data_IF_868636584745
#
_entry.id   IF_868636584745
#
_cell.length_a   1.000
_cell.length_b   1.000
_cell.length_c   1.000
_cell.angle_alpha   90.00
_cell.angle_beta   90.00
_cell.angle_gamma   90.00
#
_symmetry.space_group_name_H-M   'P 1'
#
loop_
_entity.id
_entity.type
_entity.pdbx_description
1 polymer ?
#
# COMPACT_ATOMS: atom_id res chain seq x y z
N UNK A 1 -69.46 -38.52 5.71
CA UNK A 1 -68.73 -39.15 6.38
C UNK A 1 -68.08 -40.43 5.86
N UNK A 2 -66.68 -40.12 5.71
CA UNK A 2 -65.51 -40.34 6.34
C UNK A 2 -64.26 -39.98 6.02
N UNK A 3 -63.52 -39.11 6.26
CA UNK A 3 -62.01 -39.21 6.93
C UNK A 3 -61.20 -39.38 5.52
N UNK A 4 -60.34 -37.98 5.47
CA UNK A 4 -59.08 -37.60 5.17
C UNK A 4 -57.88 -38.30 5.65
N UNK A 5 -57.01 -38.54 4.45
CA UNK A 5 -55.25 -38.63 5.25
C UNK A 5 -54.61 -38.32 4.08
N UNK A 6 -54.02 -36.90 3.79
CA UNK A 6 -52.53 -35.90 3.69
C UNK A 6 -51.66 -37.01 4.39
N UNK A 7 -50.91 -37.39 2.87
CA UNK A 7 -49.46 -37.41 3.78
C UNK A 7 -48.48 -36.38 3.28
N UNK A 8 -48.28 -35.43 3.60
CA UNK A 8 -46.91 -34.68 3.12
C UNK A 8 -45.60 -35.38 3.00
N UNK A 9 -45.37 -35.30 1.91
CA UNK A 9 -43.99 -35.29 1.75
C UNK A 9 -43.08 -34.34 1.49
N UNK A 10 -41.85 -34.22 2.46
CA UNK A 10 -41.36 -32.80 2.69
C UNK A 10 -40.08 -32.99 1.73
N UNK A 11 -39.79 -32.21 0.85
CA UNK A 11 -38.69 -32.47 -0.04
C UNK A 11 -37.53 -31.25 1.20
N UNK A 12 -36.63 -31.65 1.06
CA UNK A 12 -35.12 -31.47 1.64
C UNK A 12 -34.64 -30.47 0.89
N UNK A 13 -34.26 -29.31 0.72
CA UNK A 13 -33.66 -28.55 0.00
C UNK A 13 -32.25 -28.59 0.35
N UNK A 14 -31.17 -29.03 -0.01
CA UNK A 14 -30.23 -29.43 0.90
C UNK A 14 -29.35 -27.95 -0.13
N UNK A 15 -28.94 -26.77 0.78
CA UNK A 15 -28.61 -25.69 -0.07
C UNK A 15 -27.07 -25.74 0.82
N UNK A 16 -25.93 -26.40 0.04
CA UNK A 16 -24.68 -26.22 0.39
C UNK A 16 -24.04 -24.86 0.02
N UNK A 17 -23.86 -24.07 1.23
CA UNK A 17 -23.45 -22.63 1.35
C UNK A 17 -21.43 -23.49 1.27
N UNK A 18 -20.76 -22.72 0.21
CA UNK A 18 -19.83 -22.84 -0.16
C UNK A 18 -19.11 -21.80 0.91
N UNK A 19 -19.10 -21.51 2.22
CA UNK A 19 -18.06 -20.74 2.96
C UNK A 19 -16.99 -20.37 2.60
N UNK A 20 -16.55 -20.05 1.88
CA UNK A 20 -14.96 -19.62 1.58
C UNK A 20 -14.23 -19.24 2.90
N UNK A 21 -14.10 -19.71 3.74
CA UNK A 21 -13.26 -19.39 4.90
C UNK A 21 -11.90 -18.37 3.96
N UNK A 22 -12.03 -16.99 3.83
CA UNK A 22 -11.16 -16.12 3.50
C UNK A 22 -9.91 -16.26 5.12
N UNK A 23 -9.13 -17.38 5.14
CA UNK A 23 -7.70 -16.87 5.72
C UNK A 23 -6.54 -15.71 5.53
N UNK A 24 -6.93 -15.19 6.05
CA UNK A 24 -6.04 -14.14 5.81
C UNK A 24 -4.27 -14.33 5.04
N UNK A 25 -4.57 -14.83 3.88
CA UNK A 25 -3.27 -15.42 3.14
C UNK A 25 -2.02 -14.31 3.61
N UNK A 26 -0.88 -14.73 4.13
CA UNK A 26 0.39 -14.15 4.27
C UNK A 26 0.66 -13.65 3.34
N UNK A 27 1.13 -12.20 2.77
CA UNK A 27 1.66 -11.70 1.47
C UNK A 27 3.06 -12.75 1.16
N UNK A 28 2.87 -13.14 -0.55
CA UNK A 28 3.98 -13.88 -0.98
C UNK A 28 5.46 -13.08 -0.89
N UNK A 29 6.25 -14.41 -1.13
CA UNK A 29 7.56 -13.90 -0.87
C UNK A 29 7.81 -13.19 -1.98
N UNK A 30 8.65 -12.06 -1.78
CA UNK A 30 9.58 -11.26 -2.88
C UNK A 30 10.54 -12.79 -3.72
N UNK A 31 10.26 -12.44 -5.35
CA UNK A 31 11.03 -12.97 -6.46
C UNK A 31 12.36 -12.12 -6.84
N UNK A 32 11.87 -11.39 -6.74
CA UNK A 32 13.19 -10.02 -7.20
C UNK A 32 13.72 -9.23 -6.02
N UNK A 33 14.62 -8.44 -6.05
CA UNK A 33 15.15 -7.79 -5.15
C UNK A 33 14.20 -6.56 -4.15
N UNK A 34 14.41 -7.18 -2.93
CA UNK A 34 13.30 -6.46 -1.97
C UNK A 34 13.78 -4.38 -1.79
N UNK A 35 13.27 -4.34 -2.13
CA UNK A 35 13.39 -2.66 -2.38
C UNK A 35 12.05 -1.88 -1.18
N UNK A 36 11.48 -2.40 -0.38
CA UNK A 36 10.61 -2.16 0.68
C UNK A 36 10.35 -3.05 2.14
N UNK A 37 10.85 -2.68 2.44
CA UNK A 37 10.76 -3.13 4.17
C UNK A 37 9.77 -2.45 5.33
N UNK A 38 8.90 -3.15 5.51
CA UNK A 38 7.62 -2.89 6.29
C UNK A 38 7.74 -3.43 8.10
N UNK A 39 7.99 -2.78 8.42
CA UNK A 39 7.91 -3.47 10.33
C UNK A 39 7.23 -2.71 11.32
N UNK A 40 6.22 -2.73 11.87
CA UNK A 40 5.55 -2.44 12.88
C UNK A 40 5.27 -3.25 13.75
N UNK A 41 4.78 -3.10 15.49
CA UNK A 41 4.68 -3.90 16.59
C UNK A 41 2.97 -4.81 16.39
N UNK A 42 2.61 -4.72 15.33
CA UNK A 42 1.45 -5.27 14.85
C UNK A 42 1.12 -5.16 13.17
N UNK A 43 1.79 -6.68 12.84
CA UNK A 43 1.75 -6.58 10.90
C UNK A 43 0.67 -8.22 10.65
N UNK A 44 0.22 -8.06 10.05
CA UNK A 44 -0.89 -9.35 10.37
C UNK A 44 -0.85 -9.92 8.77
N UNK A 45 -0.03 -9.79 7.67
CA UNK A 45 0.80 -10.20 6.84
C UNK A 45 2.34 -10.14 6.44
N UNK A 46 3.07 -10.79 7.53
CA UNK A 46 4.31 -10.90 6.95
C UNK A 46 4.59 -12.23 6.11
N UNK A 47 5.75 -11.95 5.31
CA UNK A 47 6.14 -12.76 4.39
C UNK A 47 8.17 -13.12 4.68
N UNK A 48 8.62 -12.78 5.67
CA UNK A 48 9.98 -12.57 5.65
C UNK A 48 10.30 -12.51 6.91
N UNK A 49 11.04 -13.17 7.77
CA UNK A 49 11.38 -13.38 9.33
C UNK A 49 10.14 -12.10 10.04
N UNK A 50 9.20 -12.15 10.04
CA UNK A 50 7.81 -11.03 10.59
C UNK A 50 8.22 -9.73 10.36
N UNK A 51 8.58 -9.16 9.09
CA UNK A 51 8.51 -8.15 8.37
C UNK A 51 7.73 -8.30 7.31
N UNK A 52 6.79 -7.63 6.62
CA UNK A 52 6.28 -7.39 4.96
C UNK A 52 7.49 -6.71 3.86
N UNK A 53 8.19 -8.19 3.51
CA UNK A 53 8.85 -7.25 2.48
C UNK A 53 8.34 -6.91 0.95
N UNK A 54 8.69 -6.40 0.26
CA UNK A 54 8.37 -5.80 -1.20
C UNK A 54 9.21 -6.38 -1.95
N UNK A 55 9.05 -6.87 -3.47
CA UNK A 55 9.79 -6.35 -4.58
C UNK A 55 9.27 -5.69 -5.22
N UNK A 56 9.69 -5.03 -6.75
CA UNK A 56 9.21 -4.29 -7.61
C UNK A 56 7.76 -4.62 -7.91
N UNK A 57 7.64 -5.99 -8.68
CA UNK A 57 6.35 -6.41 -9.11
C UNK A 57 5.33 -6.75 -7.92
N UNK A 58 5.36 -6.84 -6.85
CA UNK A 58 4.53 -6.97 -6.16
C UNK A 58 4.00 -4.97 -5.82
N UNK A 59 5.30 -4.43 -5.49
CA UNK A 59 4.48 -3.31 -5.72
C UNK A 59 3.47 -2.55 -6.83
N UNK A 60 3.98 -3.10 -7.93
CA UNK A 60 2.99 -2.60 -8.92
C UNK A 60 2.02 -3.51 -9.04
N UNK A 61 1.33 -4.62 -8.49
CA UNK A 61 0.29 -5.17 -8.67
C UNK A 61 -0.49 -4.47 -7.27
N UNK A 62 -0.90 -3.63 -6.53
CA UNK A 62 -1.23 -2.87 -5.46
C UNK A 62 -2.38 -2.28 -6.35
N UNK A 63 -2.99 -1.92 -5.79
CA UNK A 63 -4.30 -0.80 -6.70
C UNK A 63 -2.99 0.50 -6.28
N UNK A 64 -3.35 1.68 -7.46
CA UNK A 64 -1.84 2.81 -7.30
C UNK A 64 -2.91 3.96 -8.31
N UNK A 65 -2.02 4.62 -8.45
CA UNK A 65 -2.42 5.70 -9.65
C UNK A 65 -1.36 6.69 -10.35
N UNK A 66 -1.54 7.31 -10.86
CA UNK A 66 -0.40 8.23 -11.70
C UNK A 66 -0.87 9.82 -11.30
N UNK A 67 -0.09 10.66 -11.13
CA UNK A 67 -0.30 12.29 -11.07
C UNK A 67 0.85 13.09 -11.80
N UNK A 68 0.60 14.07 -12.55
CA UNK A 68 1.15 14.65 -13.04
C UNK A 68 1.36 16.12 -12.08
N UNK A 69 2.53 16.60 -11.87
CA UNK A 69 2.68 17.98 -11.26
C UNK A 69 4.06 18.54 -11.20
N UNK A 70 4.19 19.84 -10.36
CA UNK A 70 5.67 20.57 -10.45
C UNK A 70 6.14 19.99 -9.04
N UNK A 71 7.56 19.72 -8.49
CA UNK A 71 7.89 19.60 -7.50
C UNK A 71 9.43 20.35 -7.50
N UNK A 72 9.31 20.66 -6.18
CA UNK A 72 10.63 21.61 -5.94
C UNK A 72 12.21 20.25 -6.19
N UNK A 73 11.73 19.45 -6.39
CA UNK A 73 12.85 18.14 -6.99
C UNK A 73 13.16 18.18 -8.28
N UNK A 74 12.18 18.14 -9.38
CA UNK A 74 12.52 17.90 -10.91
C UNK A 74 12.29 19.29 -11.25
N UNK A 75 12.40 19.31 -12.37
CA UNK A 75 12.36 19.96 -13.58
C UNK A 75 10.89 19.82 -14.96
N UNK A 76 10.11 21.35 -14.40
CA UNK A 76 8.83 21.26 -14.91
C UNK A 76 7.88 20.50 -14.43
N UNK A 77 6.87 19.80 -15.20
CA UNK A 77 5.87 18.91 -14.82
C UNK A 77 6.20 17.60 -15.14
N UNK A 78 6.11 16.62 -13.86
CA UNK A 78 6.94 15.02 -14.21
C UNK A 78 5.53 14.33 -13.69
N UNK A 79 5.62 13.13 -14.31
CA UNK A 79 4.27 12.08 -14.16
C UNK A 79 5.12 10.93 -13.17
N UNK A 80 4.31 11.22 -12.06
CA UNK A 80 4.92 9.93 -11.18
C UNK A 80 3.54 8.82 -11.25
N UNK A 81 3.98 7.52 -10.74
CA UNK A 81 2.59 6.41 -10.62
C UNK A 81 3.46 5.18 -10.02
N UNK A 82 2.46 4.53 -9.45
CA UNK A 82 3.13 3.58 -8.41
C UNK A 82 1.21 3.22 -7.53
N UNK A 83 1.86 2.37 -6.36
CA UNK A 83 0.42 2.25 -5.52
C UNK A 83 0.45 2.89 -4.42
N UNK A 84 -1.19 3.34 -3.89
CA UNK A 84 -1.56 4.28 -3.06
C UNK A 84 -0.67 4.18 -1.57
N UNK A 85 -0.27 4.39 -0.68
CA UNK A 85 0.54 4.02 0.54
C UNK A 85 -0.55 3.59 1.11
N UNK A 86 -1.53 3.58 1.33
CA UNK A 86 -2.20 3.27 2.25
C UNK A 86 -2.36 1.73 1.57
N UNK A 87 -2.79 1.09 0.25
CA UNK A 87 -2.30 -0.30 -0.33
C UNK A 87 -1.36 -0.89 -0.15
N UNK A 88 0.00 -0.32 0.23
CA UNK A 88 1.15 -1.06 0.50
C UNK A 88 0.84 -1.09 2.31
N UNK A 89 0.73 -0.03 3.07
CA UNK A 89 0.28 -0.40 4.22
C UNK A 89 -0.58 -1.74 4.52
N UNK A 90 -1.69 -1.81 3.78
CA UNK A 90 -2.77 -2.82 4.09
C UNK A 90 -2.62 -3.71 3.49
N UNK A 91 -2.12 -4.13 2.62
CA UNK A 91 -1.08 -5.60 2.21
C UNK A 91 -0.11 -5.60 3.33
N UNK A 92 0.57 -5.21 4.04
CA UNK A 92 1.13 -5.77 5.03
C UNK A 92 0.62 -5.89 6.20
N UNK A 93 -0.48 -5.39 6.36
CA UNK A 93 -1.42 -5.66 7.45
C UNK A 93 -0.65 -4.60 8.97
N UNK A 94 0.01 -3.85 8.62
CA UNK A 94 0.60 -2.96 9.49
C UNK A 94 0.13 -2.20 10.13
N UNK A 95 0.26 -1.70 11.26
CA UNK A 95 -1.30 -1.00 12.44
C UNK A 95 -0.33 -0.16 13.30
N UNK A 96 -0.50 0.73 13.18
CA UNK A 96 -0.12 1.92 13.92
C UNK A 96 -1.15 3.40 13.72
N UNK A 97 -0.52 4.67 14.27
CA UNK A 97 -0.66 6.21 14.04
C UNK A 97 0.18 6.75 13.38
N UNK A 98 1.56 6.51 13.54
CA UNK A 98 3.05 7.05 12.68
C UNK A 98 3.48 6.24 12.17
N UNK A 99 4.09 6.94 10.70
CA UNK A 99 4.89 6.00 10.27
C UNK A 99 6.22 6.76 10.02
N UNK A 100 7.31 5.99 10.15
CA UNK A 100 8.89 6.64 9.51
C UNK A 100 9.21 5.91 8.41
N UNK A 101 8.91 6.65 7.18
CA UNK A 101 9.65 6.53 6.58
C UNK A 101 10.92 6.89 6.15
N UNK A 102 11.69 5.59 5.47
CA UNK A 102 13.35 6.02 5.38
C UNK A 102 13.94 5.90 4.87
N UNK A 103 15.02 6.58 4.18
CA UNK A 103 15.68 6.51 2.64
C UNK A 103 17.02 5.81 3.02
N UNK A 104 17.47 5.23 1.31
CA UNK A 104 18.94 4.41 1.87
C UNK A 104 19.60 5.72 2.53
N UNK A 105 19.88 6.73 2.28
CA UNK A 105 20.72 7.88 2.87
C UNK A 105 20.64 8.32 4.47
N UNK A 106 20.05 7.06 5.05
CA UNK A 106 19.38 7.47 6.46
C UNK A 106 18.49 8.91 6.68
N UNK A 107 18.20 9.34 5.77
CA UNK A 107 17.30 10.28 5.90
C UNK A 107 15.79 9.76 6.08
N UNK A 108 15.16 10.53 7.19
CA UNK A 108 13.70 10.03 7.23
C UNK A 108 12.82 11.18 7.87
N UNK A 109 11.30 10.61 7.77
CA UNK A 109 10.65 11.49 7.51
C UNK A 109 9.70 10.91 8.64
N UNK A 110 8.89 11.54 9.84
CA UNK A 110 7.00 11.04 10.19
C UNK A 110 6.52 11.65 9.45
N UNK A 111 5.44 10.23 9.42
CA UNK A 111 4.67 10.43 8.21
C UNK A 111 3.12 9.89 9.07
N UNK A 112 2.56 10.94 9.46
CA UNK A 112 0.97 10.57 10.27
C UNK A 112 0.39 9.35 9.29
N UNK A 113 -0.33 7.86 10.14
CA UNK A 113 -0.84 7.47 9.07
C UNK A 113 -2.51 7.85 8.12
N UNK A 114 -2.90 8.94 8.79
CA UNK A 114 -3.58 9.46 7.95
C UNK A 114 -3.46 10.24 6.75
N UNK A 115 -2.05 10.46 6.80
CA UNK A 115 -1.15 11.16 5.32
C UNK A 115 -1.72 9.83 4.29
N UNK A 116 -1.63 8.23 4.44
CA UNK A 116 -2.06 6.99 3.92
C UNK A 116 -3.03 6.84 3.57
N UNK A 117 -4.33 7.27 4.45
CA UNK A 117 -5.44 6.80 4.88
C UNK A 117 -6.44 7.58 3.83
N UNK A 118 -6.07 9.09 4.48
CA UNK A 118 -7.23 10.01 3.54
C UNK A 118 -6.85 10.62 2.22
N UNK A 119 -5.49 10.53 2.07
CA UNK A 119 -4.74 11.14 1.12
C UNK A 119 -4.61 10.11 -0.04
N UNK A 120 -4.49 10.76 -1.41
CA UNK A 120 -4.03 9.58 -2.16
C UNK A 120 -2.59 9.43 -2.77
N UNK A 121 -1.43 9.44 -1.80
CA UNK A 121 0.13 9.29 -1.46
C UNK A 121 0.04 8.20 -2.35
N UNK A 122 1.28 8.68 -3.33
CA UNK A 122 1.61 7.54 -4.43
C UNK A 122 2.95 7.43 -3.34
N UNK A 123 3.54 6.12 -2.99
CA UNK A 123 5.07 5.54 -3.58
C UNK A 123 5.36 4.78 -4.77
N UNK A 124 5.50 6.06 -5.69
CA UNK A 124 6.00 5.97 -6.59
C UNK A 124 7.23 5.17 -7.04
N UNK A 125 6.90 4.29 -7.94
CA UNK A 125 7.91 3.17 -8.60
C UNK A 125 8.68 3.62 -10.00
N UNK A 126 7.72 4.90 -10.32
CA UNK A 126 8.35 5.26 -11.65
C UNK A 126 7.89 6.97 -11.94
N UNK A 127 8.60 7.00 -12.66
CA UNK A 127 9.43 9.12 -13.06
C UNK A 127 9.08 8.91 -14.47
N UNK A 128 7.61 9.46 -14.88
CA UNK A 128 7.56 9.67 -16.77
C UNK A 128 8.05 8.39 -17.20
N UNK A 129 7.03 7.17 -16.30
CA UNK A 129 6.63 6.16 -17.26
C UNK A 129 8.18 5.13 -16.67
N UNK A 130 9.28 5.44 -16.69
CA UNK A 130 10.25 4.94 -16.12
C UNK A 130 10.11 4.33 -14.97
N UNK A 131 10.87 3.26 -14.81
CA UNK A 131 11.32 2.86 -12.96
C UNK A 131 12.48 3.59 -12.85
N UNK A 132 12.30 4.08 -11.58
CA UNK A 132 12.88 4.45 -11.22
C UNK A 132 14.54 4.00 -10.25
N UNK A 133 15.41 4.01 -11.19
CA UNK A 133 16.66 3.70 -10.65
C UNK A 133 17.15 4.97 -8.96
N UNK A 134 18.63 4.39 -8.55
CA UNK A 134 18.94 5.30 -7.47
C UNK A 134 19.03 6.20 -7.53
N UNK A 135 19.98 6.61 -8.80
CA UNK A 135 20.70 8.06 -9.74
C UNK A 135 19.38 8.48 -9.76
N UNK A 136 18.37 8.50 -9.85
CA UNK A 136 17.10 8.96 -10.36
C UNK A 136 16.17 9.08 -9.14
N UNK A 137 16.52 8.98 -8.12
CA UNK A 137 15.54 9.67 -6.73
C UNK A 137 14.73 7.99 -6.82
N UNK A 138 15.30 7.13 -7.31
CA UNK A 138 14.61 5.17 -6.63
C UNK A 138 14.99 4.80 -5.65
N UNK A 139 14.94 3.50 -5.49
CA UNK A 139 13.80 2.65 -6.27
C UNK A 139 12.45 3.50 -5.83
N UNK A 140 12.16 4.01 -4.49
CA UNK A 140 11.23 4.16 -4.53
C UNK A 140 10.90 6.04 -3.91
N UNK A 141 9.57 7.10 -3.89
CA UNK A 141 9.51 8.20 -3.77
C UNK A 141 8.46 8.40 -2.99
N UNK A 142 7.75 9.02 -1.67
CA UNK A 142 6.59 9.43 -1.26
C UNK A 142 6.18 10.31 -1.88
N UNK A 143 5.71 10.75 -2.74
CA UNK A 143 4.62 11.70 -3.71
C UNK A 143 3.28 12.09 -3.23
N UNK A 144 2.92 13.17 -2.28
CA UNK A 144 1.80 13.97 -1.83
C UNK A 144 0.78 14.02 -3.23
N UNK A 145 -0.19 14.00 -3.19
CA UNK A 145 -1.08 14.47 -4.54
C UNK A 145 -1.16 16.04 -4.56
N UNK A 146 -0.62 16.85 -4.92
CA UNK A 146 0.02 18.06 -5.44
C UNK A 146 -0.77 18.97 -6.11
N UNK A 147 -1.11 17.63 -7.43
CA UNK A 147 -2.07 17.73 -8.16
C UNK A 147 -3.84 17.58 -8.17
N UNK A 148 -3.94 17.13 -6.76
CA UNK A 148 -5.07 17.01 -6.59
C UNK A 148 -5.73 18.40 -5.70
N UNK A 149 -4.67 18.79 -4.53
CA UNK A 149 -4.81 19.79 -3.41
C UNK A 149 -3.48 20.35 -3.20
N UNK A 150 -3.51 21.22 -3.89
CA UNK A 150 -2.55 23.04 -3.82
C UNK A 150 -2.69 23.30 -2.33
N UNK A 151 -2.79 23.19 -1.77
CA UNK A 151 -2.82 22.94 -0.20
C UNK A 151 -1.74 22.27 0.45
N UNK A 152 -1.62 20.95 -0.13
CA UNK A 152 -0.28 20.55 0.29
C UNK A 152 0.81 21.08 -0.01
N UNK A 153 1.22 21.62 -1.37
CA UNK A 153 2.12 22.42 -1.77
C UNK A 153 3.12 23.05 -0.78
N UNK A 154 3.80 22.92 0.63
CA UNK A 154 4.15 23.55 0.93
C UNK A 154 5.11 22.32 1.93
N UNK A 155 5.99 23.10 2.79
CA UNK A 155 7.14 22.39 3.23
C UNK A 155 6.69 21.54 4.49
N UNK A 156 6.30 21.42 4.72
CA UNK A 156 5.47 20.07 5.46
C UNK A 156 5.41 18.75 4.22
N UNK A 157 4.47 18.76 3.70
CA UNK A 157 4.86 17.73 2.39
C UNK A 157 5.90 17.74 1.84
N UNK A 158 6.70 18.77 1.91
CA UNK A 158 7.76 18.16 1.26
C UNK A 158 9.06 17.46 1.64
N UNK A 159 9.03 17.91 3.46
CA UNK A 159 9.63 17.46 4.07
C UNK A 159 9.55 15.63 4.30
N UNK A 160 8.20 15.37 3.97
CA UNK A 160 7.89 14.47 3.76
C UNK A 160 7.75 13.34 2.92
N UNK A 161 8.22 13.78 1.65
CA UNK A 161 8.43 13.49 0.51
C UNK A 161 9.53 13.11 0.26
N UNK A 162 10.18 11.71 0.99
CA UNK A 162 11.15 11.01 1.17
C UNK A 162 11.37 10.45 -0.28
N UNK A 163 12.86 10.34 -0.95
CA UNK A 163 12.98 9.64 -2.22
C UNK A 163 14.34 8.54 -1.89
N UNK A 164 14.17 7.78 -2.30
CA UNK A 164 15.35 6.37 -2.41
C UNK A 164 14.63 5.71 -0.93
N UNK A 165 13.42 5.03 -0.53
CA UNK A 165 12.86 4.86 0.21
C UNK A 165 13.61 3.65 0.24
N UNK A 166 13.66 3.17 1.30
CA UNK A 166 14.57 1.44 1.79
C UNK A 166 13.19 0.80 3.17
N UNK A 167 12.43 1.96 3.54
CA UNK A 167 11.90 1.31 4.94
C UNK A 167 11.10 2.15 5.13
N UNK A 168 9.49 1.60 6.00
CA UNK A 168 8.81 1.92 6.91
C UNK A 168 8.42 1.52 8.06
N UNK A 169 8.38 2.00 9.34
CA UNK A 169 8.47 1.53 10.31
C UNK A 169 6.89 2.49 11.19
N UNK A 170 5.95 1.64 10.98
CA UNK A 170 4.59 2.14 11.81
C UNK A 170 4.83 1.48 13.30
N UNK A 171 4.49 2.49 13.77
CA UNK A 171 4.30 2.90 15.23
C UNK A 171 2.96 3.67 15.91
N UNK A 172 3.12 3.40 17.27
CA UNK A 172 1.65 4.09 17.83
C UNK A 172 1.97 5.56 18.41
#
# INVERSE_FOLDING_TARGET
MAFLRQSFLASALAVSLLTSAGGAAALDKPTGDVILTITAERIDHPNVDGTAQFDLAMLEALAGRSGEMETPWTEGRVKFSGPLLRAVIEAAGAHGTTMKVRAINDYAADVPMDDAVLLDTILATRMNGETMSIREKGPLFLIYPFDKDPGLYNEKYFSRSVWQIKAIEVAR
#
